data_IF_413861074340
#
_entry.id   IF_413861074340
#
_cell.length_a   1.000
_cell.length_b   1.000
_cell.length_c   1.000
_cell.angle_alpha   90.00
_cell.angle_beta   90.00
_cell.angle_gamma   90.00
#
_symmetry.space_group_name_H-M   'P 1'
#
loop_
_entity.id
_entity.type
_entity.pdbx_description
1 polymer ?
#
# COMPACT_ATOMS: atom_id res chain seq x y z
N UNK A 1 -35.45 25.89 29.50
CA UNK A 1 -34.68 27.11 28.90
C UNK A 1 -33.66 26.07 28.90
N UNK A 2 -32.70 26.47 27.17
CA UNK A 2 -31.59 26.23 27.48
C UNK A 2 -31.60 25.18 25.62
N UNK A 3 -32.18 25.59 24.42
CA UNK A 3 -32.04 25.15 23.39
C UNK A 3 -30.50 25.38 22.99
N UNK A 4 -29.99 24.65 23.00
CA UNK A 4 -28.25 24.23 22.39
C UNK A 4 -28.62 23.98 20.58
N UNK A 5 -28.45 25.02 20.13
CA UNK A 5 -28.20 25.21 18.84
C UNK A 5 -26.79 24.46 17.65
N UNK A 6 -27.48 23.50 17.00
CA UNK A 6 -26.80 22.35 16.82
C UNK A 6 -26.36 23.58 15.08
N UNK A 7 -24.93 23.26 14.88
CA UNK A 7 -24.14 24.34 14.40
C UNK A 7 -24.57 23.78 12.84
N UNK A 8 -25.62 24.55 12.33
CA UNK A 8 -25.64 24.34 10.93
C UNK A 8 -24.28 24.51 9.98
N UNK A 9 -23.86 23.51 9.32
CA UNK A 9 -22.84 23.38 8.34
C UNK A 9 -23.70 23.87 7.24
N UNK A 10 -22.86 24.70 6.86
CA UNK A 10 -23.63 25.36 5.38
C UNK A 10 -22.70 24.06 4.60
N UNK A 11 -24.01 23.52 3.52
CA UNK A 11 -24.07 22.87 2.37
C UNK A 11 -23.16 23.40 1.41
N UNK A 12 -22.44 23.24 1.49
CA UNK A 12 -21.37 23.83 0.48
C UNK A 12 -22.21 23.41 -1.15
N UNK A 13 -22.32 24.35 -1.80
CA UNK A 13 -22.88 23.90 -3.17
C UNK A 13 -21.68 23.39 -3.76
N UNK A 14 -22.40 22.67 -4.65
CA UNK A 14 -21.24 21.53 -5.20
C UNK A 14 -20.55 22.02 -6.35
N UNK A 15 -19.40 22.14 -6.42
CA UNK A 15 -18.47 23.04 -6.85
C UNK A 15 -18.44 22.42 -8.43
N UNK A 16 -19.02 23.09 -9.25
CA UNK A 16 -19.54 23.15 -10.79
C UNK A 16 -18.09 23.12 -11.36
N UNK A 17 -17.20 24.13 -11.32
CA UNK A 17 -15.58 23.82 -11.55
C UNK A 17 -14.96 22.23 -11.67
N UNK A 18 -15.15 21.73 -10.33
CA UNK A 18 -14.15 20.30 -10.27
C UNK A 18 -15.66 19.10 -10.98
N UNK A 19 -16.84 19.21 -11.04
CA UNK A 19 -17.13 18.45 -12.02
C UNK A 19 -17.05 18.42 -13.39
N UNK A 20 -16.80 19.91 -13.79
CA UNK A 20 -17.16 19.75 -14.97
C UNK A 20 -14.57 19.33 -15.52
N UNK A 21 -14.54 19.46 -14.43
CA UNK A 21 -12.93 19.00 -14.67
C UNK A 21 -12.96 17.80 -14.72
N UNK A 22 -13.48 16.88 -13.88
CA UNK A 22 -13.86 15.17 -13.28
C UNK A 22 -13.99 14.94 -14.84
N UNK A 23 -15.01 15.24 -15.70
CA UNK A 23 -15.98 14.77 -16.97
C UNK A 23 -14.94 15.22 -17.71
N UNK A 24 -14.06 16.07 -18.09
CA UNK A 24 -12.87 16.14 -19.59
C UNK A 24 -11.58 15.57 -18.98
N UNK A 25 -11.43 15.07 -17.99
CA UNK A 25 -10.25 13.74 -17.46
C UNK A 25 -11.39 12.41 -17.83
N UNK A 26 -12.46 12.26 -17.43
CA UNK A 26 -13.34 11.29 -17.89
C UNK A 26 -13.22 11.43 -19.61
N UNK A 27 -13.21 12.24 -20.13
CA UNK A 27 -13.75 12.18 -21.97
C UNK A 27 -11.90 11.45 -22.32
N UNK A 28 -11.50 12.31 -21.72
CA UNK A 28 -9.54 11.68 -22.35
C UNK A 28 -9.49 10.09 -22.13
N UNK A 29 -9.62 10.23 -20.66
CA UNK A 29 -9.16 8.84 -20.17
C UNK A 29 -10.33 7.40 -21.50
N UNK A 30 -11.56 7.79 -21.77
CA UNK A 30 -11.79 6.74 -22.14
C UNK A 30 -11.78 6.99 -23.70
N UNK A 31 -10.86 8.30 -24.71
CA UNK A 31 -11.04 8.65 -25.76
C UNK A 31 -9.30 7.88 -26.01
N UNK A 32 -8.42 7.79 -24.57
CA UNK A 32 -7.56 6.58 -25.03
C UNK A 32 -7.79 5.53 -25.05
N UNK A 33 -8.80 5.16 -24.03
CA UNK A 33 -8.94 3.54 -24.41
C UNK A 33 -9.77 3.56 -25.85
N UNK A 34 -10.41 4.31 -26.49
CA UNK A 34 -11.35 3.73 -27.41
C UNK A 34 -10.22 3.06 -28.46
N UNK A 35 -10.70 2.26 -29.41
CA UNK A 35 -9.91 1.48 -30.21
C UNK A 35 -9.10 0.31 -29.97
N UNK A 36 -8.77 0.34 -28.29
CA UNK A 36 -8.25 -0.78 -28.06
C UNK A 36 -9.30 -1.89 -27.74
N UNK A 37 -9.18 -3.40 -27.31
CA UNK A 37 -9.95 -4.28 -27.43
C UNK A 37 -9.06 -4.94 -26.13
N UNK A 38 -8.21 -4.78 -25.63
CA UNK A 38 -7.96 -5.58 -24.42
C UNK A 38 -6.68 -4.88 -23.70
N UNK A 39 -7.59 -4.75 -22.59
CA UNK A 39 -6.57 -4.03 -21.43
C UNK A 39 -6.10 -4.52 -20.20
N UNK A 40 -4.92 -4.52 -20.22
CA UNK A 40 -4.41 -4.85 -18.58
C UNK A 40 -3.59 -3.60 -17.89
N UNK A 41 -4.80 -3.88 -16.30
CA UNK A 41 -4.68 -3.00 -15.56
C UNK A 41 -3.58 -3.17 -14.49
N UNK A 42 -2.40 -3.13 -14.53
CA UNK A 42 -1.43 -3.45 -13.29
C UNK A 42 -0.95 -2.28 -12.25
N UNK A 43 -1.13 -3.09 -11.29
CA UNK A 43 -0.84 -2.39 -10.22
C UNK A 43 0.91 -2.62 -9.64
N UNK A 44 1.17 -2.10 -8.54
CA UNK A 44 2.60 -2.27 -7.85
C UNK A 44 2.68 -3.96 -7.20
N UNK A 45 4.18 -4.25 -7.57
CA UNK A 45 4.12 -5.56 -7.00
C UNK A 45 3.80 -5.91 -5.19
N UNK A 46 3.33 -6.83 -5.09
CA UNK A 46 2.81 -7.10 -3.85
C UNK A 46 1.94 -6.13 -3.28
N UNK A 47 0.43 -6.18 -4.04
CA UNK A 47 -0.20 -4.89 -4.16
C UNK A 47 -0.88 -5.11 -2.64
N UNK A 48 -1.03 -3.69 -2.05
CA UNK A 48 -2.17 -2.82 -0.84
C UNK A 48 -3.73 -3.24 -1.22
N UNK A 49 -4.18 -3.51 -0.77
CA UNK A 49 -5.86 -2.41 -1.00
C UNK A 49 -6.12 -1.71 -1.75
N UNK A 50 -5.32 -0.80 -1.34
CA UNK A 50 -5.86 0.53 -2.43
C UNK A 50 -5.32 0.27 -3.91
N UNK A 51 -4.08 -0.61 -4.25
CA UNK A 51 -3.42 -1.11 -4.90
C UNK A 51 -4.37 -2.18 -6.24
N UNK A 52 -4.68 -3.04 -5.49
CA UNK A 52 -6.42 -4.14 -5.91
C UNK A 52 -7.52 -3.28 -6.43
N UNK A 53 -8.09 -2.38 -5.37
CA UNK A 53 -9.67 -1.99 -5.97
C UNK A 53 -9.22 -0.98 -6.91
N UNK A 54 -8.05 0.07 -6.75
CA UNK A 54 -8.17 0.56 -8.14
C UNK A 54 -8.29 -0.26 -9.61
N UNK A 55 -6.82 -1.31 -9.23
CA UNK A 55 -7.14 -2.17 -10.68
C UNK A 55 -8.71 -2.77 -10.59
N UNK A 56 -9.43 -3.39 -10.04
CA UNK A 56 -10.37 -3.91 -10.37
C UNK A 56 -11.34 -2.57 -10.90
N UNK A 57 -11.54 -1.57 -10.08
CA UNK A 57 -12.42 -0.40 -10.56
C UNK A 57 -12.12 0.26 -11.79
N UNK A 58 -10.42 0.47 -12.02
CA UNK A 58 -10.22 0.73 -13.50
C UNK A 58 -10.49 -0.31 -14.19
N UNK A 59 -10.43 -1.51 -14.30
CA UNK A 59 -10.95 -2.31 -15.34
C UNK A 59 -12.42 -2.30 -15.27
N UNK A 60 -13.29 -2.37 -14.78
CA UNK A 60 -14.86 -2.02 -14.56
C UNK A 60 -15.30 -0.95 -15.18
N UNK A 61 -14.99 0.07 -15.07
CA UNK A 61 -14.66 1.64 -15.84
C UNK A 61 -14.88 1.36 -17.32
N UNK A 62 -13.29 0.44 -17.75
CA UNK A 62 -13.06 0.25 -19.10
C UNK A 62 -13.50 -0.40 -20.09
N UNK A 63 -14.36 -1.59 -19.47
CA UNK A 63 -15.32 -2.63 -20.01
C UNK A 63 -16.32 -2.23 -20.06
N UNK A 64 -17.31 -1.25 -18.91
CA UNK A 64 -18.59 -0.49 -19.10
C UNK A 64 -18.17 0.64 -19.81
N UNK A 65 -17.35 1.15 -19.95
CA UNK A 65 -17.73 3.06 -20.41
C UNK A 65 -16.46 2.70 -21.70
N UNK A 66 -15.90 2.05 -22.20
CA UNK A 66 -15.29 2.01 -23.63
C UNK A 66 -15.48 0.72 -24.18
N UNK A 67 -16.10 -0.67 -23.81
CA UNK A 67 -15.91 -1.35 -24.11
C UNK A 67 -14.71 -2.57 -24.50
N UNK A 68 -14.11 -2.00 -23.91
CA UNK A 68 -12.21 -2.95 -23.47
C UNK A 68 -12.54 -4.34 -22.47
N UNK A 69 -12.21 -5.08 -23.13
CA UNK A 69 -11.53 -6.49 -22.61
C UNK A 69 -10.58 -5.99 -21.64
N UNK A 70 -10.90 -5.56 -20.47
CA UNK A 70 -9.75 -5.20 -19.25
C UNK A 70 -9.83 -6.38 -17.88
N UNK A 71 -8.54 -6.32 -17.57
CA UNK A 71 -8.23 -7.29 -16.36
C UNK A 71 -7.39 -7.10 -15.64
N UNK A 72 -7.48 -6.72 -14.26
CA UNK A 72 -6.94 -6.40 -13.29
C UNK A 72 -5.60 -7.25 -13.00
N UNK A 73 -4.47 -6.74 -13.05
CA UNK A 73 -3.14 -7.94 -12.26
C UNK A 73 -2.17 -7.36 -11.48
N UNK A 74 -1.64 -7.98 -11.11
CA UNK A 74 -0.56 -7.65 -9.73
C UNK A 74 0.89 -8.50 -10.17
N UNK A 75 1.88 -8.22 -9.47
CA UNK A 75 2.82 -8.60 -9.56
C UNK A 75 3.51 -9.17 -8.00
N UNK A 76 4.40 -10.26 -8.21
CA UNK A 76 4.95 -10.39 -6.11
C UNK A 76 3.90 -11.67 -5.87
N UNK A 77 3.43 -11.51 -4.23
CA UNK A 77 2.61 -11.73 -3.49
C UNK A 77 1.75 -11.17 -2.32
N UNK A 78 0.70 -11.40 -2.58
CA UNK A 78 -0.15 -10.68 -1.83
C UNK A 78 -0.23 -11.52 -0.44
N UNK A 79 0.82 -11.29 0.24
CA UNK A 79 1.08 -11.66 1.89
C UNK A 79 0.25 -11.45 3.29
N UNK A 80 -0.21 -10.06 3.30
CA UNK A 80 -0.94 -10.06 4.26
C UNK A 80 -2.35 -10.83 4.45
N UNK A 81 -2.68 -10.77 5.92
CA UNK A 81 -4.14 -11.28 6.12
C UNK A 81 -5.32 -11.18 5.18
N UNK A 82 -5.66 -9.74 5.84
CA UNK A 82 -6.22 -8.77 5.26
C UNK A 82 -6.35 -8.36 3.87
N UNK A 83 -5.28 -8.57 3.44
CA UNK A 83 -5.27 -8.48 1.49
C UNK A 83 -5.86 -9.96 1.29
N UNK A 84 -5.25 -11.09 1.58
CA UNK A 84 -5.83 -12.04 1.23
C UNK A 84 -7.42 -12.50 1.69
N UNK A 85 -7.64 -11.99 2.63
CA UNK A 85 -9.02 -11.76 2.88
C UNK A 85 -9.91 -10.91 2.20
N UNK A 86 -9.42 -9.99 1.41
CA UNK A 86 -10.03 -9.07 0.88
C UNK A 86 -10.57 -9.78 -0.48
N UNK A 87 -9.48 -10.38 -1.41
CA UNK A 87 -9.56 -11.06 -2.71
C UNK A 87 -10.68 -11.95 -2.39
N UNK A 88 -10.26 -12.88 -1.65
CA UNK A 88 -10.95 -14.28 -1.43
C UNK A 88 -12.84 -14.39 -0.83
N UNK A 89 -12.92 -13.03 0.14
CA UNK A 89 -14.14 -12.74 0.45
C UNK A 89 -14.94 -11.86 -0.39
N UNK A 90 -14.78 -10.88 -1.56
CA UNK A 90 -15.46 -10.14 -1.87
C UNK A 90 -15.20 -10.99 -4.01
N UNK A 91 -14.20 -12.26 -4.20
CA UNK A 91 -14.35 -12.66 -5.08
C UNK A 91 -13.29 -11.73 -5.90
N UNK A 92 -12.45 -10.83 -6.16
CA UNK A 92 -12.55 -9.72 -7.01
C UNK A 92 -11.64 -10.63 -8.16
N UNK A 93 -11.87 -10.01 -8.72
CA UNK A 93 -11.55 -10.52 -10.56
C UNK A 93 -9.95 -9.79 -11.08
N UNK A 94 -8.94 -10.12 -10.26
CA UNK A 94 -7.51 -9.89 -10.49
C UNK A 94 -6.77 -10.93 -10.20
N UNK A 95 -5.53 -11.30 -11.04
CA UNK A 95 -4.92 -12.24 -11.40
C UNK A 95 -3.39 -12.05 -11.37
N UNK A 96 -2.53 -12.99 -10.92
CA UNK A 96 -1.29 -12.77 -11.26
C UNK A 96 -0.85 -12.62 -12.29
N UNK A 97 0.28 -11.46 -12.89
CA UNK A 97 0.28 -11.18 -14.10
C UNK A 97 1.28 -12.48 -15.13
N UNK A 98 1.73 -13.09 -13.96
CA UNK A 98 2.49 -14.58 -14.61
C UNK A 98 1.36 -15.80 -15.07
N UNK A 99 -0.11 -15.48 -14.87
CA UNK A 99 -0.88 -16.08 -15.60
C UNK A 99 -1.44 -15.59 -16.82
N UNK A 100 -1.18 -14.15 -16.95
CA UNK A 100 -1.63 -13.41 -18.28
C UNK A 100 -0.26 -12.92 -19.57
N UNK A 101 0.92 -13.06 -18.89
CA UNK A 101 2.05 -12.31 -19.47
C UNK A 101 1.69 -12.73 -20.97
N UNK A 102 1.38 -13.98 -21.14
CA UNK A 102 1.51 -14.76 -22.46
C UNK A 102 0.40 -14.05 -23.39
N UNK A 103 -0.97 -13.59 -22.99
CA UNK A 103 -1.74 -13.28 -23.49
C UNK A 103 -2.04 -12.00 -24.40
N UNK A 104 -2.53 -11.95 -25.55
CA UNK A 104 -2.46 -10.70 -26.41
C UNK A 104 -3.20 -9.31 -25.56
N UNK A 105 -2.82 -8.44 -25.65
CA UNK A 105 -3.43 -7.00 -25.13
C UNK A 105 -2.57 -5.90 -26.09
N UNK A 106 -3.55 -4.95 -26.44
CA UNK A 106 -3.04 -3.87 -27.05
C UNK A 106 -3.36 -2.41 -26.03
N UNK A 107 -4.20 -2.49 -24.75
CA UNK A 107 -4.07 -1.26 -23.63
C UNK A 107 -2.93 -2.21 -22.34
N UNK A 108 -2.16 -1.00 -21.92
CA UNK A 108 -1.02 -1.11 -20.90
C UNK A 108 -1.75 -0.26 -19.52
N UNK A 109 -2.23 -0.10 -18.43
CA UNK A 109 -3.06 0.85 -17.84
C UNK A 109 -1.93 0.34 -16.42
N UNK A 110 -1.33 1.61 -15.65
CA UNK A 110 -0.48 1.92 -14.52
C UNK A 110 -1.39 2.43 -13.64
N UNK A 111 -2.16 1.57 -12.48
CA UNK A 111 -2.81 1.88 -11.10
C UNK A 111 -1.82 2.14 -9.86
N UNK A 112 -2.11 2.78 -8.45
CA UNK A 112 -1.38 3.15 -7.95
C UNK A 112 0.60 2.49 -7.69
N UNK A 113 0.66 3.12 -8.95
CA UNK A 113 1.96 3.06 -9.39
C UNK A 113 2.49 3.78 -10.44
N UNK A 114 3.64 3.87 -10.79
CA UNK A 114 4.23 5.05 -12.15
C UNK A 114 5.51 4.17 -12.96
N UNK A 115 5.58 4.60 -13.69
CA UNK A 115 7.02 4.40 -14.30
C UNK A 115 8.45 4.94 -13.64
N UNK A 116 8.92 4.14 -13.95
CA UNK A 116 10.21 4.20 -13.18
C UNK A 116 10.24 4.32 -12.01
N UNK A 117 9.72 3.09 -11.11
CA UNK A 117 9.11 3.19 -9.81
C UNK A 117 10.07 1.80 -9.72
N UNK A 118 9.68 1.16 -10.60
CA UNK A 118 10.58 -0.38 -11.01
C UNK A 118 9.85 -1.50 -9.62
N UNK A 119 8.60 -1.38 -9.15
CA UNK A 119 7.93 -1.89 -8.47
C UNK A 119 6.75 -3.08 -8.83
N UNK A 120 6.57 -3.00 -10.52
CA UNK A 120 5.40 -3.80 -10.96
C UNK A 120 6.20 -4.96 -12.09
N UNK A 121 5.68 -5.93 -12.11
CA UNK A 121 6.49 -7.28 -12.50
C UNK A 121 5.78 -7.44 -14.10
N UNK A 122 5.83 -6.05 -14.74
CA UNK A 122 4.82 -6.15 -16.03
C UNK A 122 6.39 -5.75 -17.45
N UNK A 123 6.72 -6.92 -17.98
CA UNK A 123 7.45 -6.67 -19.39
C UNK A 123 6.56 -6.17 -20.45
N UNK A 124 6.64 -4.84 -20.80
CA UNK A 124 6.04 -4.51 -21.90
C UNK A 124 6.83 -3.87 -22.70
N UNK A 125 6.54 -4.36 -24.03
CA UNK A 125 6.88 -3.78 -25.44
C UNK A 125 7.37 -2.15 -25.72
N UNK A 126 6.26 -1.46 -24.71
CA UNK A 126 6.31 -0.17 -24.58
C UNK A 126 5.82 1.10 -23.39
N UNK A 127 5.95 2.48 -23.33
CA UNK A 127 5.13 2.82 -21.98
C UNK A 127 3.70 2.85 -21.84
N UNK A 128 3.73 2.23 -20.55
CA UNK A 128 2.46 2.94 -19.80
C UNK A 128 1.00 3.43 -21.01
N UNK A 129 -0.17 3.22 -21.81
CA UNK A 129 -0.62 4.18 -22.25
C UNK A 129 -1.66 5.40 -21.38
N UNK A 130 -2.47 4.48 -19.75
CA UNK A 130 -2.99 5.09 -18.90
C UNK A 130 -2.28 5.12 -17.75
N UNK A 131 -2.02 6.15 -16.43
CA UNK A 131 -1.40 6.17 -15.45
C UNK A 131 -1.98 6.43 -14.36
N UNK A 132 -2.54 6.21 -13.29
CA UNK A 132 -3.81 6.44 -12.36
C UNK A 132 -2.99 6.66 -11.21
N UNK A 133 -2.53 7.45 -10.51
CA UNK A 133 -1.82 7.44 -9.16
C UNK A 133 -2.00 8.82 -8.18
N UNK A 134 -2.22 8.33 -7.07
CA UNK A 134 -2.76 9.83 -5.81
C UNK A 134 -1.39 10.15 -5.50
N UNK A 135 -0.06 9.46 -5.51
CA UNK A 135 1.02 9.64 -5.25
C UNK A 135 2.21 10.89 -6.12
N UNK A 136 3.04 11.69 -5.26
CA UNK A 136 3.32 12.90 -6.64
C UNK A 136 4.08 12.16 -7.83
N UNK A 137 3.49 13.08 -8.80
CA UNK A 137 4.36 13.07 -10.39
C UNK A 137 5.29 12.68 -10.52
N UNK A 138 5.30 11.89 -11.57
CA UNK A 138 6.83 11.54 -11.68
C UNK A 138 7.23 12.03 -13.62
N UNK A 139 8.17 12.82 -13.83
CA UNK A 139 8.57 12.73 -15.58
C UNK A 139 7.94 11.81 -16.40
N UNK A 140 7.93 10.41 -16.01
CA UNK A 140 7.66 9.47 -17.03
C UNK A 140 6.55 9.47 -16.65
N UNK A 141 5.57 9.47 -15.85
CA UNK A 141 4.28 9.35 -15.90
C UNK A 141 3.35 10.36 -16.73
N UNK A 142 4.45 11.84 -17.02
CA UNK A 142 3.78 12.26 -18.15
C UNK A 142 3.49 12.55 -19.37
N UNK A 143 4.01 11.18 -19.84
CA UNK A 143 4.49 10.52 -21.12
C UNK A 143 3.19 9.81 -21.52
N UNK A 144 2.82 9.36 -20.38
CA UNK A 144 1.45 8.43 -20.77
C UNK A 144 0.29 9.29 -21.55
N UNK A 145 -0.50 8.63 -22.50
CA UNK A 145 -1.21 9.03 -23.37
C UNK A 145 -2.50 9.58 -22.74
N UNK A 146 -2.83 9.39 -21.16
CA UNK A 146 -3.34 9.99 -20.30
C UNK A 146 -2.84 9.76 -19.01
N UNK A 147 -2.85 10.55 -18.03
CA UNK A 147 -2.09 10.70 -16.64
C UNK A 147 -3.20 11.44 -15.64
N UNK A 148 -3.61 10.43 -14.59
CA UNK A 148 -4.18 11.34 -13.77
C UNK A 148 -2.71 11.48 -12.13
N UNK A 149 -2.02 11.95 -11.66
CA UNK A 149 -1.13 11.64 -10.69
C UNK A 149 -0.51 13.26 -10.25
N UNK A 150 -0.85 12.83 -8.63
CA UNK A 150 0.15 13.76 -8.00
C UNK A 150 -1.19 14.63 -7.72
N UNK A 151 -2.03 14.64 -7.98
CA UNK A 151 -3.80 14.85 -7.26
C UNK A 151 -3.83 14.87 -5.65
N UNK A 152 -4.76 15.84 -5.61
CA UNK A 152 -5.28 16.00 -3.86
C UNK A 152 -6.25 15.22 -3.56
N UNK A 153 -5.77 13.58 -3.77
CA UNK A 153 -6.53 12.58 -2.80
C UNK A 153 -5.44 11.88 -1.86
N UNK A 154 -5.99 11.20 -0.86
CA UNK A 154 -5.40 10.36 0.01
C UNK A 154 -5.23 9.06 -0.53
N UNK A 155 -6.05 8.50 -1.24
CA UNK A 155 -5.89 6.90 -2.06
C UNK A 155 -6.51 6.92 -3.85
N UNK A 156 -5.74 6.08 -4.37
CA UNK A 156 -5.80 5.77 -5.79
C UNK A 156 -7.15 5.21 -6.41
N UNK A 157 -7.86 4.89 -5.28
CA UNK A 157 -9.52 4.32 -4.95
C UNK A 157 -9.94 5.83 -4.69
N UNK A 158 -9.61 6.73 -4.00
CA UNK A 158 -10.63 8.02 -4.16
C UNK A 158 -10.84 8.45 -5.72
N UNK A 159 -9.71 8.60 -6.55
CA UNK A 159 -9.81 8.91 -7.65
C UNK A 159 -10.17 7.65 -8.97
N UNK A 160 -10.20 6.87 -8.77
CA UNK A 160 -10.93 5.66 -9.29
C UNK A 160 -12.30 5.66 -9.29
N UNK A 161 -12.80 5.89 -8.01
CA UNK A 161 -14.08 6.06 -7.63
C UNK A 161 -14.75 7.48 -8.03
N UNK A 162 -14.14 8.79 -8.37
CA UNK A 162 -14.43 9.79 -8.93
C UNK A 162 -14.57 9.38 -10.12
N UNK A 163 -14.29 8.80 -11.06
CA UNK A 163 -14.28 8.81 -12.47
C UNK A 163 -15.52 7.68 -12.42
N UNK A 164 -16.17 6.53 -11.91
CA UNK A 164 -17.21 5.87 -11.76
C UNK A 164 -18.26 6.69 -11.13
N UNK A 165 -18.05 7.67 -10.63
CA UNK A 165 -19.18 8.70 -10.09
C UNK A 165 -19.76 9.23 -11.25
N UNK A 166 -18.06 10.28 -12.35
CA UNK A 166 -18.77 11.10 -13.42
C UNK A 166 -18.81 10.39 -14.63
N UNK A 167 -19.03 8.54 -14.56
CA UNK A 167 -19.34 7.75 -16.05
C UNK A 167 -20.72 7.43 -15.28
N UNK A 168 -21.13 7.97 -14.03
CA UNK A 168 -22.61 7.38 -13.67
C UNK A 168 -22.71 6.09 -13.23
N UNK A 169 -21.42 5.05 -12.93
CA UNK A 169 -21.63 3.60 -12.87
C UNK A 169 -21.23 3.65 -11.57
N UNK A 170 -22.46 2.55 -11.00
CA UNK A 170 -22.68 2.69 -9.53
C UNK A 170 -22.04 0.83 -9.35
N UNK A 171 -21.07 0.89 -8.82
CA UNK A 171 -20.23 -0.27 -8.46
C UNK A 171 -20.98 -1.52 -7.80
N UNK A 172 -21.74 -2.69 -8.10
CA UNK A 172 -21.86 -3.92 -7.21
C UNK A 172 -21.21 -3.40 -5.92
N UNK A 173 -21.81 -4.48 -4.79
CA UNK A 173 -21.57 -4.54 -3.23
C UNK A 173 -19.94 -5.16 -3.52
N UNK A 174 -19.44 -6.03 -3.97
CA UNK A 174 -18.49 -6.57 -3.73
C UNK A 174 -16.75 -5.02 -4.29
N UNK A 175 -17.17 -4.85 -5.57
CA UNK A 175 -15.92 -3.70 -5.75
C UNK A 175 -16.30 -2.50 -4.87
N UNK A 176 -17.73 -2.23 -4.29
CA UNK A 176 -17.87 -0.55 -4.01
C UNK A 176 -17.21 -1.42 -2.85
N UNK A 177 -16.95 -2.48 -1.76
CA UNK A 177 -16.65 -2.39 -0.51
C UNK A 177 -15.20 -2.89 -0.75
N UNK A 178 -14.41 -3.20 -1.97
CA UNK A 178 -12.92 -2.84 -2.17
C UNK A 178 -12.66 -1.72 -1.99
N UNK A 179 -13.18 -0.54 -3.25
CA UNK A 179 -13.06 0.68 -3.74
C UNK A 179 -12.97 1.46 -2.34
N UNK A 180 -13.62 1.33 -1.00
CA UNK A 180 -14.14 1.82 0.21
C UNK A 180 -12.50 1.64 0.74
N UNK A 181 -12.76 0.26 0.80
CA UNK A 181 -11.10 -0.86 2.24
C UNK A 181 -10.08 -0.10 1.44
N UNK A 182 -10.02 0.28 0.52
CA UNK A 182 -8.63 0.82 -0.44
C UNK A 182 -8.72 2.29 0.50
N UNK A 183 -10.09 3.22 -0.44
CA UNK A 183 -9.57 4.35 0.40
C UNK A 183 -9.28 3.88 2.50
N UNK A 184 -9.94 3.21 3.04
CA UNK A 184 -9.73 3.46 4.32
C UNK A 184 -8.40 3.16 4.56
N UNK A 185 -8.14 2.15 4.06
CA UNK A 185 -6.62 1.59 4.82
C UNK A 185 -5.47 2.65 4.70
N UNK A 186 -5.69 3.37 3.18
CA UNK A 186 -4.48 4.14 3.17
C UNK A 186 -4.35 5.69 3.45
N UNK A 187 -5.84 6.10 3.89
CA UNK A 187 -5.92 7.11 4.65
C UNK A 187 -5.83 7.30 6.10
N UNK A 188 -5.68 5.67 6.37
CA UNK A 188 -6.52 5.47 8.18
C UNK A 188 -6.93 5.94 8.64
N UNK A 189 -8.50 5.02 7.99
CA UNK A 189 -9.83 5.59 8.27
C UNK A 189 -10.31 7.05 8.62
N UNK A 190 -9.60 8.00 7.34
CA UNK A 190 -9.52 9.38 7.43
C UNK A 190 -9.03 9.79 8.31
N UNK A 191 -7.38 9.39 9.00
CA UNK A 191 -7.05 9.73 10.42
C UNK A 191 -5.91 10.34 9.58
N UNK A 192 -5.02 9.82 8.56
CA UNK A 192 -4.11 11.13 8.08
C UNK A 192 -4.34 11.10 5.85
N UNK A 193 -3.75 11.91 6.15
CA UNK A 193 -3.22 12.49 4.77
C UNK A 193 -4.29 12.10 3.59
N UNK A 194 -5.36 12.75 4.12
CA UNK A 194 -6.35 12.71 2.93
C UNK A 194 -7.33 14.15 2.77
N UNK A 195 -7.89 14.20 1.64
CA UNK A 195 -8.35 15.24 0.97
C UNK A 195 -10.09 15.20 0.62
N UNK A 196 -10.91 16.15 0.73
CA UNK A 196 -12.34 16.47 0.72
C UNK A 196 -13.02 15.16 -0.24
N UNK A 197 -12.20 15.00 -1.32
CA UNK A 197 -12.68 13.67 -2.41
C UNK A 197 -12.73 12.68 -1.78
N UNK A 198 -11.25 11.99 -0.85
CA UNK A 198 -11.49 10.87 -0.19
C UNK A 198 -12.79 10.67 0.81
N UNK A 199 -13.39 12.04 1.18
CA UNK A 199 -14.62 11.91 2.23
C UNK A 199 -15.77 11.64 1.43
N UNK A 200 -15.71 12.77 0.73
CA UNK A 200 -16.95 12.40 -0.48
C UNK A 200 -17.20 10.88 -1.50
N UNK A 201 -16.11 10.14 -1.21
CA UNK A 201 -15.90 9.02 -2.32
C UNK A 201 -16.13 7.95 -1.05
N UNK A 202 -15.60 8.50 0.31
CA UNK A 202 -15.68 7.26 1.40
C UNK A 202 -17.32 7.31 1.75
N UNK A 203 -18.47 8.53 2.10
CA UNK A 203 -19.60 7.83 1.70
C UNK A 203 -19.75 8.08 0.90
N UNK A 204 -20.29 8.48 0.07
CA UNK A 204 -21.01 7.75 -1.59
C UNK A 204 -20.88 6.22 -1.88
N UNK A 205 -19.45 5.79 -1.34
CA UNK A 205 -19.26 4.24 -1.29
C UNK A 205 -19.63 3.20 0.05
N UNK A 206 -19.93 4.21 1.14
CA UNK A 206 -20.02 3.23 2.45
C UNK A 206 -22.12 2.81 2.55
N UNK A 207 -23.11 3.14 1.76
CA UNK A 207 -24.65 2.33 1.78
C UNK A 207 -24.26 1.56 0.64
N UNK A 208 -22.99 1.75 0.06
CA UNK A 208 -23.20 0.34 -1.10
C UNK A 208 -22.14 -0.77 -0.90
N UNK A 209 -21.68 -0.94 0.26
CA UNK A 209 -20.78 -1.86 0.81
C UNK A 209 -21.56 -3.21 1.55
N UNK A 210 -21.03 -4.11 1.63
CA UNK A 210 -20.94 -5.09 2.16
C UNK A 210 -20.11 -5.01 3.57
N UNK A 211 -21.04 -4.66 4.73
CA UNK A 211 -20.56 -4.27 6.29
C UNK A 211 -19.70 -5.83 6.87
N UNK A 212 -20.93 -6.64 6.92
CA UNK A 212 -19.93 -7.75 7.34
C UNK A 212 -18.91 -8.84 6.32
N UNK A 213 -18.93 -8.49 5.12
CA UNK A 213 -17.67 -8.87 4.12
C UNK A 213 -16.39 -7.79 4.62
N UNK A 214 -16.88 -6.90 4.64
CA UNK A 214 -15.51 -5.48 5.35
C UNK A 214 -15.13 -6.12 6.40
N UNK A 215 -16.05 -6.55 7.59
CA UNK A 215 -15.26 -6.79 8.80
C UNK A 215 -14.73 -8.12 9.01
N UNK A 216 -15.16 -8.97 7.39
CA UNK A 216 -14.34 -10.04 7.54
C UNK A 216 -12.96 -9.71 7.54
N UNK A 217 -12.85 -8.94 6.12
CA UNK A 217 -11.59 -8.57 5.43
C UNK A 217 -10.72 -7.90 6.56
N UNK A 218 -11.22 -7.16 7.79
CA UNK A 218 -10.10 -6.18 8.75
C UNK A 218 -10.50 -7.17 10.24
N UNK A 219 -10.79 -8.48 9.82
CA UNK A 219 -10.77 -9.26 11.15
C UNK A 219 -10.18 -10.78 10.40
N UNK A 220 -9.40 -10.57 9.81
CA UNK A 220 -9.13 -12.20 8.79
C UNK A 220 -8.78 -13.34 9.76
N UNK A 221 -9.05 -14.53 9.61
CA UNK A 221 -8.81 -15.76 10.61
C UNK A 221 -6.72 -16.11 9.93
N UNK A 222 -5.93 -15.91 10.58
CA UNK A 222 -4.81 -15.97 11.04
C UNK A 222 -4.21 -17.27 11.54
N UNK A 223 -3.48 -18.11 10.77
CA UNK A 223 -2.98 -19.19 11.25
C UNK A 223 -1.82 -19.46 12.46
N UNK A 224 -2.00 -20.74 13.25
CA UNK A 224 -1.21 -20.73 14.53
C UNK A 224 0.60 -20.49 14.28
N UNK A 225 0.91 -20.63 13.61
CA UNK A 225 2.76 -20.01 13.12
C UNK A 225 2.49 -18.43 13.06
N UNK A 226 1.48 -17.44 12.92
CA UNK A 226 1.38 -16.25 13.04
C UNK A 226 1.46 -15.49 14.29
N UNK A 227 0.56 -16.42 15.62
CA UNK A 227 1.01 -16.02 16.84
C UNK A 227 1.89 -16.28 17.27
N UNK A 228 2.44 -17.47 17.05
CA UNK A 228 4.22 -18.00 17.24
C UNK A 228 5.11 -16.92 17.34
N UNK A 229 5.37 -16.57 15.47
CA UNK A 229 5.73 -15.38 15.32
C UNK A 229 5.95 -14.25 16.08
N UNK A 230 4.77 -13.71 16.41
CA UNK A 230 4.48 -12.51 17.21
C UNK A 230 5.15 -13.02 18.73
N UNK A 231 4.62 -14.08 19.24
CA UNK A 231 5.64 -14.26 20.32
C UNK A 231 7.14 -14.19 20.51
N UNK A 232 7.94 -15.53 19.37
CA UNK A 232 9.20 -14.62 19.05
C UNK A 232 9.45 -13.29 18.65
N UNK A 233 8.82 -12.08 18.31
CA UNK A 233 9.20 -11.01 18.45
C UNK A 233 9.07 -10.26 19.66
N UNK A 234 8.26 -10.51 20.70
CA UNK A 234 7.94 -9.95 21.85
C UNK A 234 9.11 -10.42 22.71
N UNK A 235 9.73 -11.63 22.49
CA UNK A 235 10.86 -12.51 23.38
C UNK A 235 12.14 -11.86 23.20
N UNK A 236 12.65 -11.53 21.58
CA UNK A 236 13.71 -11.51 21.47
C UNK A 236 13.93 -9.72 20.58
N UNK A 237 12.71 -8.62 20.89
CA UNK A 237 12.77 -7.64 21.15
C UNK A 237 13.61 -7.15 21.78
N UNK A 238 14.37 -5.50 21.60
CA UNK A 238 15.23 -4.86 22.37
C UNK A 238 15.03 -3.80 22.57
N UNK A 239 15.66 -3.55 23.91
CA UNK A 239 15.11 -1.32 23.71
C UNK A 239 16.60 -0.95 24.08
N UNK A 240 16.78 0.35 23.03
CA UNK A 240 18.01 0.98 23.09
C UNK A 240 17.44 2.53 22.81
N UNK A 241 18.60 3.39 23.59
CA UNK A 241 19.05 4.47 23.73
C UNK A 241 17.45 4.91 25.06
N UNK A 242 17.72 4.39 26.26
CA UNK A 242 16.73 4.51 27.29
C UNK A 242 15.47 4.44 26.82
N UNK A 243 14.97 3.30 25.57
CA UNK A 243 13.49 3.58 25.32
C UNK A 243 13.00 3.92 24.20
N UNK A 244 14.07 4.68 23.24
CA UNK A 244 13.93 5.82 21.99
C UNK A 244 13.56 4.63 20.88
N UNK A 245 14.52 3.61 20.59
CA UNK A 245 14.28 2.83 20.00
C UNK A 245 13.97 1.27 19.87
N UNK A 246 13.37 0.63 19.12
CA UNK A 246 13.21 -0.78 19.49
C UNK A 246 13.68 -1.91 18.35
N UNK A 247 14.39 -2.37 18.42
CA UNK A 247 15.09 -3.67 17.41
C UNK A 247 14.64 -5.06 17.83
N UNK A 248 14.06 -6.02 16.47
CA UNK A 248 14.17 -7.37 16.71
C UNK A 248 14.27 -7.93 15.42
N UNK A 249 14.87 -9.24 15.47
CA UNK A 249 15.46 -10.16 14.91
C UNK A 249 14.40 -10.82 14.73
N UNK A 250 13.26 -11.68 14.11
CA UNK A 250 12.28 -12.53 14.05
C UNK A 250 13.03 -13.83 13.66
N UNK A 251 14.39 -14.06 13.12
CA UNK A 251 14.50 -15.09 12.49
C UNK A 251 13.98 -15.69 11.63
N UNK A 252 14.03 -16.91 11.02
CA UNK A 252 13.05 -17.55 10.23
C UNK A 252 11.84 -17.38 10.18
N UNK A 253 11.00 -16.43 9.26
CA UNK A 253 9.96 -16.14 9.03
C UNK A 253 8.73 -16.90 8.17
N UNK A 254 7.61 -17.15 8.28
CA UNK A 254 6.70 -18.17 7.42
C UNK A 254 6.13 -17.44 6.01
N UNK A 255 5.94 -15.73 6.02
CA UNK A 255 5.89 -14.97 5.05
C UNK A 255 6.45 -13.93 5.49
N UNK A 256 7.07 -13.13 4.30
CA UNK A 256 7.42 -11.75 4.56
C UNK A 256 7.15 -10.43 5.24
N UNK A 257 5.61 -10.64 5.04
CA UNK A 257 5.35 -9.12 5.43
C UNK A 257 4.74 -9.16 7.01
N UNK A 258 4.72 -10.37 7.73
CA UNK A 258 5.19 -10.39 9.34
C UNK A 258 6.19 -9.30 9.84
N UNK A 259 7.36 -9.05 9.24
CA UNK A 259 8.07 -7.85 9.30
C UNK A 259 8.16 -6.93 9.29
N UNK A 260 6.88 -6.59 8.50
CA UNK A 260 6.66 -5.00 8.55
C UNK A 260 5.62 -4.66 9.42
N UNK A 261 4.79 -5.83 9.72
CA UNK A 261 3.41 -5.47 10.48
C UNK A 261 4.07 -5.86 12.04
N UNK A 262 5.14 -6.57 12.22
CA UNK A 262 5.65 -6.21 13.72
C UNK A 262 6.51 -4.79 13.80
N UNK A 263 7.32 -4.52 13.19
CA UNK A 263 7.58 -3.29 13.41
C UNK A 263 6.64 -2.13 13.25
N UNK A 264 6.03 -2.01 12.14
CA UNK A 264 4.13 -1.21 12.82
C UNK A 264 3.68 -1.33 14.34
N UNK A 265 3.85 -2.54 14.62
CA UNK A 265 3.07 -3.07 16.06
C UNK A 265 4.44 -2.25 17.17
N UNK A 266 5.46 -2.57 17.38
CA UNK A 266 6.22 -1.94 17.75
C UNK A 266 6.94 -0.43 18.23
N UNK A 267 6.34 0.17 16.82
CA UNK A 267 6.11 1.56 17.14
C UNK A 267 5.06 1.90 17.84
N UNK A 268 4.16 1.41 18.23
CA UNK A 268 3.05 2.11 18.64
C UNK A 268 3.68 2.02 20.09
N UNK A 269 4.67 1.67 21.00
CA UNK A 269 5.29 1.34 22.43
C UNK A 269 4.91 2.98 22.49
N UNK A 270 4.97 3.55 24.13
CA UNK A 270 5.15 4.68 24.31
C UNK A 270 6.50 5.32 24.50
N UNK A 271 6.36 5.98 24.35
CA UNK A 271 8.12 6.57 24.14
C UNK A 271 8.74 6.57 22.94
N UNK A 272 8.68 5.53 22.29
CA UNK A 272 9.35 5.03 21.25
C UNK A 272 9.76 5.76 19.68
N UNK A 273 10.91 6.21 19.62
CA UNK A 273 10.93 7.11 18.29
C UNK A 273 11.05 6.45 16.76
N UNK A 274 11.44 5.42 16.88
CA UNK A 274 11.64 4.34 16.10
C UNK A 274 11.60 2.61 16.74
N UNK A 275 10.89 1.84 15.23
CA UNK A 275 11.13 0.08 15.67
C UNK A 275 11.89 -0.29 14.18
N UNK A 276 12.97 -1.51 14.64
CA UNK A 276 13.14 -2.07 12.82
C UNK A 276 12.94 -3.59 13.60
N UNK A 277 12.00 -4.46 12.57
CA UNK A 277 11.56 -5.63 12.38
C UNK A 277 12.87 -6.11 11.64
N UNK A 278 13.58 -7.18 11.35
CA UNK A 278 14.30 -7.92 10.39
C UNK A 278 13.76 -9.44 10.39
N UNK A 279 13.58 -10.07 9.53
CA UNK A 279 13.55 -11.57 9.66
C UNK A 279 13.79 -11.97 7.97
N UNK A 280 14.11 -13.24 7.85
CA UNK A 280 14.39 -14.34 6.53
C UNK A 280 13.54 -15.22 6.33
N UNK A 281 13.39 -14.76 4.75
CA UNK A 281 12.74 -15.56 4.07
C UNK A 281 13.04 -15.91 2.52
N UNK A 282 13.28 -17.67 2.33
CA UNK A 282 13.58 -17.92 1.15
C UNK A 282 15.11 -17.48 0.55
N UNK A 283 15.84 -16.78 1.37
CA UNK A 283 17.31 -16.80 1.16
C UNK A 283 17.71 -14.99 1.23
N UNK A 284 16.66 -14.73 1.57
CA UNK A 284 16.71 -13.02 1.17
C UNK A 284 16.42 -12.73 3.26
N UNK A 285 16.99 -11.49 3.69
CA UNK A 285 16.99 -10.99 4.76
C UNK A 285 15.64 -9.50 4.53
N UNK A 286 14.49 -9.81 5.30
CA UNK A 286 13.68 -8.52 5.11
C UNK A 286 13.83 -7.75 6.13
N UNK A 287 13.46 -6.73 6.16
CA UNK A 287 13.96 -5.45 6.87
C UNK A 287 12.48 -4.19 6.48
N UNK A 288 12.03 -3.92 7.84
CA UNK A 288 11.17 -3.31 8.08
C UNK A 288 11.45 -2.01 9.38
N UNK A 289 11.79 -0.92 8.52
CA UNK A 289 11.72 0.58 9.91
C UNK A 289 10.56 1.79 9.84
N UNK A 290 10.02 1.37 11.27
CA UNK A 290 8.76 2.63 11.26
C UNK A 290 10.15 3.69 12.28
N UNK A 291 8.82 4.91 11.74
CA UNK A 291 9.77 6.12 12.57
C UNK A 291 8.19 6.93 13.37
N UNK A 292 7.99 7.29 13.97
CA UNK A 292 7.39 8.77 14.72
C UNK A 292 7.83 9.95 14.48
N UNK A 293 8.78 10.38 14.00
CA UNK A 293 9.65 11.15 13.67
C UNK A 293 9.16 11.26 12.02
N UNK A 294 7.91 12.38 11.68
CA UNK A 294 7.71 12.72 9.89
C UNK A 294 8.77 13.80 9.31
N UNK A 295 9.90 14.51 10.42
CA UNK A 295 11.06 15.49 10.06
C UNK A 295 11.83 13.86 9.04
N UNK A 296 12.31 12.54 9.52
CA UNK A 296 13.45 11.88 9.29
C UNK A 296 12.71 10.76 8.48
N UNK A 297 13.07 11.47 6.83
CA UNK A 297 12.81 9.76 5.67
C UNK A 297 13.44 9.01 5.81
N UNK A 298 12.73 7.75 6.28
CA UNK A 298 12.36 5.78 6.42
C UNK A 298 13.23 5.72 5.38
N UNK A 299 12.81 6.49 3.86
CA UNK A 299 13.26 5.84 2.49
C UNK A 299 14.57 6.22 2.26
N UNK A 300 15.35 7.11 2.52
CA UNK A 300 16.31 7.74 2.43
C UNK A 300 17.69 7.01 3.06
N UNK A 301 17.19 7.12 4.37
CA UNK A 301 17.83 6.02 5.68
C UNK A 301 18.42 4.72 4.87
N UNK A 302 16.51 3.92 5.11
CA UNK A 302 16.82 2.62 4.41
C UNK A 302 17.92 2.42 3.26
N UNK A 303 17.65 2.88 2.40
CA UNK A 303 18.41 3.10 0.67
C UNK A 303 19.93 2.75 1.20
N UNK A 304 20.19 4.37 2.05
CA UNK A 304 21.77 4.35 2.32
C UNK A 304 22.13 2.70 2.96
N UNK A 305 21.83 2.81 3.97
CA UNK A 305 22.18 1.40 5.16
C UNK A 305 22.65 0.73 4.49
N UNK A 306 21.16 0.29 3.88
CA UNK A 306 21.06 -1.61 3.28
C UNK A 306 22.12 -1.12 1.72
N UNK A 307 22.42 0.03 1.08
CA UNK A 307 23.02 0.01 -0.21
C UNK A 307 24.39 -1.03 0.15
N UNK A 308 24.89 -0.81 1.22
CA UNK A 308 26.63 -1.40 1.65
C UNK A 308 26.25 -2.99 2.06
N UNK A 309 25.01 -3.64 1.48
CA UNK A 309 25.34 -5.18 2.42
C UNK A 309 24.08 -5.60 0.64
N UNK A 310 24.53 -4.65 -0.28
CA UNK A 310 23.50 -5.49 -1.67
C UNK A 310 22.36 -5.65 -1.27
N UNK A 311 21.60 -4.91 -1.05
CA UNK A 311 19.82 -4.75 -0.60
C UNK A 311 19.27 -3.75 -1.94
N UNK A 312 17.71 -4.34 -1.52
CA UNK A 312 16.96 -3.55 -2.38
C UNK A 312 15.68 -2.61 -1.59
N UNK A 313 15.78 -1.55 -1.62
CA UNK A 313 14.80 -0.96 -0.63
C UNK A 313 14.39 0.30 -1.53
N UNK A 314 12.69 0.53 -0.57
CA UNK A 314 11.41 1.19 -0.92
C UNK A 314 11.05 1.88 0.59
N UNK A 315 10.30 2.75 -0.19
CA UNK A 315 9.23 3.51 0.75
C UNK A 315 9.56 4.92 0.92
N UNK A 316 8.48 5.27 1.83
CA UNK A 316 8.86 6.88 1.82
C UNK A 316 8.36 7.49 3.36
N UNK A 317 8.62 8.88 3.72
CA UNK A 317 8.02 9.23 4.71
C UNK A 317 8.50 9.04 6.12
N UNK A 318 7.74 8.00 6.76
CA UNK A 318 8.20 7.49 8.27
C UNK A 318 7.95 5.88 8.00
N UNK A 319 7.78 5.64 7.15
CA UNK A 319 7.66 3.56 6.74
C UNK A 319 9.14 3.59 5.74
N UNK A 320 9.73 2.55 5.88
CA UNK A 320 10.74 2.31 4.64
C UNK A 320 10.77 0.48 5.13
N UNK A 321 11.19 -0.07 3.94
CA UNK A 321 12.19 -1.78 3.79
C UNK A 321 13.32 -1.93 2.72
N UNK A 322 13.76 -3.07 3.02
CA UNK A 322 14.51 -3.58 2.28
C UNK A 322 14.35 -4.66 2.50
N UNK A 323 15.02 -5.79 1.23
CA UNK A 323 15.11 -7.11 1.04
C UNK A 323 16.88 -7.20 0.89
N UNK A 324 17.60 -7.93 1.75
CA UNK A 324 18.88 -8.45 1.34
C UNK A 324 19.09 -9.56 1.47
N UNK A 325 19.75 -9.79 -0.08
CA UNK A 325 20.07 -11.19 -0.53
C UNK A 325 20.92 -11.73 0.84
N UNK A 326 21.13 -12.78 0.99
CA UNK A 326 21.81 -14.02 2.11
C UNK A 326 23.40 -13.80 1.80
N UNK A 327 23.18 -14.19 0.25
CA UNK A 327 24.40 -14.59 -0.37
C UNK A 327 25.70 -15.53 0.49
N UNK A 328 24.66 -16.81 1.44
CA UNK A 328 25.90 -17.79 2.08
C UNK A 328 26.08 -17.18 3.57
N UNK A 329 25.67 -15.63 3.64
CA UNK A 329 26.16 -15.12 4.94
C UNK A 329 25.10 -15.74 5.71
N UNK A 330 25.33 -15.80 7.24
CA UNK A 330 24.58 -16.39 8.45
C UNK A 330 23.65 -15.41 8.94
N UNK A 331 22.45 -15.29 8.48
CA UNK A 331 21.22 -14.31 8.66
C UNK A 331 21.45 -13.86 10.35
N UNK A 332 21.68 -14.59 11.12
CA UNK A 332 21.61 -13.66 12.00
C UNK A 332 22.94 -12.68 12.34
N UNK A 333 24.31 -13.03 11.58
CA UNK A 333 25.00 -12.20 11.95
C UNK A 333 24.97 -10.95 10.76
N UNK A 334 23.86 -11.49 9.98
CA UNK A 334 23.77 -10.13 8.90
C UNK A 334 22.81 -9.59 9.44
N UNK A 335 21.42 -9.68 10.06
CA UNK A 335 20.98 -8.97 11.06
C UNK A 335 21.09 -8.17 11.98
N UNK A 336 22.35 -8.49 12.89
CA UNK A 336 23.44 -7.96 13.80
C UNK A 336 23.78 -6.67 12.96
N UNK A 337 24.53 -7.07 12.41
CA UNK A 337 25.21 -6.03 11.20
C UNK A 337 24.42 -4.98 11.15
N UNK A 338 23.54 -5.20 10.47
CA UNK A 338 22.34 -4.42 9.91
C UNK A 338 21.25 -3.38 10.99
N UNK A 339 21.62 -3.75 12.66
CA UNK A 339 21.08 -3.16 13.08
C UNK A 339 22.06 -2.21 14.32
N UNK A 340 22.89 -2.66 13.69
CA UNK A 340 24.50 -2.25 14.17
C UNK A 340 24.85 -0.94 13.17
N UNK A 341 24.05 -1.37 12.16
CA UNK A 341 24.01 0.33 11.26
C UNK A 341 23.30 1.66 11.62
N UNK A 342 21.95 0.81 11.61
CA UNK A 342 20.92 1.36 11.73
C UNK A 342 20.80 2.36 13.20
N UNK A 343 21.41 1.42 13.93
CA UNK A 343 21.73 2.37 15.64
C UNK A 343 22.99 3.20 15.78
N UNK A 344 23.94 2.94 14.55
CA UNK A 344 24.67 4.27 14.87
C UNK A 344 24.21 5.09 14.24
N UNK A 345 23.56 5.38 13.41
CA UNK A 345 22.63 5.94 11.80
C UNK A 345 21.64 7.09 12.94
N UNK A 346 21.40 6.59 13.89
CA UNK A 346 20.46 7.14 14.81
C UNK A 346 21.42 7.93 16.19
N UNK A 347 22.21 7.77 16.23
CA UNK A 347 23.56 8.26 17.24
C UNK A 347 23.42 7.38 18.62
N UNK A 348 22.94 6.05 18.80
CA UNK A 348 22.80 5.29 19.44
C UNK A 348 23.69 3.91 19.39
N UNK A 349 24.43 3.51 20.71
CA UNK A 349 25.42 2.98 20.80
C UNK A 349 25.20 1.27 20.63
N UNK A 350 25.68 0.40 19.77
CA UNK A 350 25.34 -1.22 19.40
C UNK A 350 25.39 -1.70 20.26
N UNK A 351 24.75 -2.73 20.86
CA UNK A 351 24.77 -3.24 22.43
C UNK A 351 24.00 -4.53 22.16
N UNK A 352 23.74 -5.24 23.57
CA UNK A 352 22.38 -6.28 23.59
C UNK A 352 21.67 -5.61 23.72
N UNK A 353 21.64 -4.42 24.06
CA UNK A 353 19.75 -3.67 23.97
C UNK A 353 19.00 -4.02 26.01
N UNK A 354 18.63 -3.17 26.10
CA UNK A 354 17.36 -3.88 26.96
C UNK A 354 15.69 -5.01 27.08
N UNK A 355 15.85 -6.11 26.96
CA UNK A 355 14.79 -6.67 26.69
C UNK A 355 13.74 -5.71 27.13
N UNK A 356 12.39 -6.07 25.83
CA UNK A 356 11.13 -5.59 25.62
C UNK A 356 10.50 -6.17 27.12
N UNK A 357 10.32 -7.61 26.61
CA UNK A 357 9.60 -7.96 27.96
C UNK A 357 10.86 -8.53 28.79
N UNK A 358 10.84 -8.42 30.15
CA UNK A 358 11.56 -8.77 30.41
C UNK A 358 11.64 -10.30 31.07
N UNK A 359 12.56 -11.18 30.70
CA UNK A 359 12.92 -12.81 31.53
C UNK A 359 12.27 -12.22 33.03
N UNK A 360 11.04 -12.96 33.17
CA UNK A 360 10.41 -12.81 34.23
C UNK A 360 11.31 -13.47 35.46
N UNK A 361 10.74 -13.08 36.40
CA UNK A 361 11.46 -13.41 37.91
C UNK A 361 11.92 -14.95 37.99
#
# INVERSE_FOLDING_TARGET
>A
MGNALTPHVPERPPDHSQHFAMREKLRKLLVTAKGHRRALVMTHDNPDPDAVASACGLAHLLTESAGVEATAVYGGIIGRAENKAMLKVLHLPVLPVSRVESQPRDLVCLVDTQPEVGNYSLATAGPPEIVIDHHPARPSSLIASFHDVGGPAGATSTLVTQYLRAAKLVPGPPLATALFYGIKSDTRDLGREYDSADVECYNWLFPLIDKPALSRIEHPSVPARYFAAYHRAYERARLYGHGEACLVDMGEVYVPEIVPEVSERLVSLEGLRWSLATGSYKGELYLSLRLNDKRVNAGKLVREICADFGGSAGGHGAMAGARIPLRGRSTELLASDVHAAFLRAFHLRPGPGTPLVPLGP
#
